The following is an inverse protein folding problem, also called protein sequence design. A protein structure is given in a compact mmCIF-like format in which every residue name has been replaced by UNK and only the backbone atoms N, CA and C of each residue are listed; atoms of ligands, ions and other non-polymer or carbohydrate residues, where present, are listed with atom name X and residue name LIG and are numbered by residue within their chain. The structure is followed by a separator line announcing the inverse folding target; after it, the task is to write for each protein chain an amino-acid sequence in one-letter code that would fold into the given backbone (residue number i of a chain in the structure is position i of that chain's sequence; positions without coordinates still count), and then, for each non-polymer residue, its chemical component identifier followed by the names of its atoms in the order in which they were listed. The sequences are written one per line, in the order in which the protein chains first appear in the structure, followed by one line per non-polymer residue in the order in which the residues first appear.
data_IF_659242239363
#
_entry.id   IF_659242239363
#
_cell.length_a   1.000
_cell.length_b   1.000
_cell.length_c   1.000
_cell.angle_alpha   90.00
_cell.angle_beta   90.00
_cell.angle_gamma   90.00
#
_symmetry.space_group_name_H-M   'P 1'
#
loop_
_entity.id
_entity.type
_entity.pdbx_description
1 polymer ?
#
# COMPACT_ATOMS: atom_id res chain seq x y z
N UNK A 1 8.83 -23.32 -2.34
CA UNK A 1 7.89 -22.34 -1.50
C UNK A 1 7.98 -20.88 -1.06
N UNK A 2 7.53 -19.81 -1.52
CA UNK A 2 7.84 -18.73 -1.62
C UNK A 2 7.86 -18.61 -0.02
N UNK A 3 8.57 -17.92 0.91
CA UNK A 3 8.28 -17.66 2.37
C UNK A 3 6.88 -16.98 2.72
N UNK A 4 5.98 -16.49 2.03
CA UNK A 4 5.20 -15.31 1.92
C UNK A 4 4.54 -15.35 2.85
N UNK A 5 3.88 -13.92 2.68
CA UNK A 5 2.76 -13.29 3.76
C UNK A 5 2.07 -14.59 4.58
N UNK A 6 2.01 -14.52 5.32
CA UNK A 6 1.82 -15.12 6.44
C UNK A 6 0.22 -15.76 6.19
N UNK A 7 0.32 -17.03 6.12
CA UNK A 7 -1.38 -17.58 5.81
C UNK A 7 -2.34 -17.23 6.13
N UNK A 8 -2.37 -16.49 7.16
CA UNK A 8 -3.18 -15.97 8.15
C UNK A 8 -3.99 -14.34 7.84
N UNK A 9 -2.91 -13.86 7.01
CA UNK A 9 -3.34 -12.49 6.61
C UNK A 9 -4.05 -12.53 4.84
N UNK A 10 -3.70 -14.06 4.65
CA UNK A 10 -4.56 -14.11 3.25
C UNK A 10 -6.00 -14.85 3.81
N UNK A 11 -5.85 -15.11 4.41
CA UNK A 11 -7.36 -15.56 5.52
C UNK A 11 -8.33 -14.33 5.45
N UNK A 12 -7.78 -12.76 5.48
CA UNK A 12 -8.52 -12.08 6.15
C UNK A 12 -9.74 -11.61 4.77
N UNK A 13 -10.98 -10.89 5.76
CA UNK A 13 -11.91 -10.44 4.60
C UNK A 13 -11.44 -9.63 3.91
N UNK A 14 -12.13 -9.51 2.87
CA UNK A 14 -11.82 -8.27 1.80
C UNK A 14 -12.14 -6.62 2.73
N UNK A 15 -10.82 -5.72 2.63
CA UNK A 15 -11.39 -4.62 3.24
C UNK A 15 -13.07 -3.85 2.30
N UNK A 16 -13.57 -3.69 3.29
CA UNK A 16 -15.07 -3.02 3.10
C UNK A 16 -14.65 -2.06 2.06
N UNK A 17 -15.76 -2.11 1.18
CA UNK A 17 -15.74 -0.85 -0.04
C UNK A 17 -15.11 0.32 -0.02
N UNK A 18 -14.68 1.42 -0.23
CA UNK A 18 -14.48 2.62 -0.25
C UNK A 18 -15.55 3.64 0.29
N UNK A 19 -15.81 3.89 1.80
CA UNK A 19 -16.52 4.26 2.62
C UNK A 19 -16.07 5.75 3.00
N UNK A 20 -15.22 6.03 2.28
CA UNK A 20 -14.04 7.24 2.48
C UNK A 20 -14.31 8.32 3.57
N UNK A 21 -13.15 8.62 3.14
CA UNK A 21 -13.32 10.47 4.27
C UNK A 21 -13.14 11.33 2.86
N UNK A 22 -14.15 11.49 2.24
CA UNK A 22 -14.14 12.99 0.85
C UNK A 22 -14.53 12.09 -0.28
N UNK A 23 -14.92 12.69 -1.10
CA UNK A 23 -15.12 12.22 -2.32
C UNK A 23 -14.23 10.94 -3.10
N UNK A 24 -14.53 9.99 -3.40
CA UNK A 24 -13.77 8.75 -3.83
C UNK A 24 -13.39 9.56 -5.30
N UNK A 25 -11.45 9.51 -5.37
CA UNK A 25 -10.61 9.86 -6.07
C UNK A 25 -9.57 8.93 -6.17
N UNK A 26 -8.83 8.40 -7.61
CA UNK A 26 -7.53 8.18 -7.48
C UNK A 26 -6.51 8.75 -7.76
N UNK A 27 -5.65 8.75 -7.16
CA UNK A 27 -3.98 9.01 -6.64
C UNK A 27 -2.97 8.52 -7.12
N UNK A 28 -2.29 9.75 -8.04
CA UNK A 28 -0.97 9.05 -7.82
C UNK A 28 0.52 10.54 -7.16
N UNK A 29 0.77 9.86 -6.23
CA UNK A 29 1.92 10.57 -5.94
C UNK A 29 3.35 10.81 -6.61
N UNK A 30 4.04 12.13 -6.43
CA UNK A 30 5.39 12.25 -7.29
C UNK A 30 5.90 13.10 -7.02
N UNK A 31 7.05 13.30 -6.90
CA UNK A 31 8.50 14.62 -6.43
C UNK A 31 7.93 15.59 -8.01
N UNK A 32 7.77 14.51 -8.66
CA UNK A 32 8.08 15.51 -10.21
C UNK A 32 6.87 16.14 -10.79
N UNK A 33 6.81 17.28 -10.70
CA UNK A 33 5.88 18.43 -10.85
C UNK A 33 5.31 18.40 -12.42
N UNK A 34 5.93 17.39 -13.36
CA UNK A 34 5.73 17.24 -14.20
C UNK A 34 5.12 16.31 -15.05
N UNK A 35 5.14 15.79 -14.20
CA UNK A 35 3.58 14.25 -14.71
C UNK A 35 2.57 14.47 -15.38
N UNK A 36 2.42 14.38 -16.45
CA UNK A 36 1.09 14.87 -17.20
C UNK A 36 0.51 13.12 -17.81
N UNK A 37 1.19 12.57 -17.62
CA UNK A 37 1.01 10.80 -18.22
C UNK A 37 1.73 9.80 -17.93
N UNK A 38 0.91 9.20 -17.29
CA UNK A 38 1.56 7.47 -16.83
C UNK A 38 1.38 6.52 -17.77
N UNK A 39 2.24 5.74 -17.89
CA UNK A 39 2.57 4.91 -18.66
C UNK A 39 3.03 3.47 -17.87
N UNK A 40 1.98 2.11 -18.35
CA UNK A 40 2.16 1.05 -17.69
C UNK A 40 3.54 0.92 -17.46
N UNK A 41 4.44 0.17 -16.11
CA UNK A 41 5.95 0.03 -16.07
C UNK A 41 5.57 -1.30 -15.11
N UNK A 42 6.90 -2.34 -14.96
CA UNK A 42 7.07 -3.15 -14.35
C UNK A 42 7.89 -2.57 -13.09
N UNK A 43 7.18 -2.74 -12.00
CA UNK A 43 8.13 -2.29 -10.92
C UNK A 43 9.60 -3.16 -10.48
N UNK A 44 10.58 -2.35 -10.01
CA UNK A 44 11.85 -2.49 -9.98
C UNK A 44 11.81 -4.37 -8.92
N UNK A 45 10.70 -3.33 -7.75
CA UNK A 45 10.53 -4.43 -6.78
C UNK A 45 9.56 -5.71 -7.01
N UNK A 46 9.08 -5.86 -8.12
CA UNK A 46 8.30 -7.17 -8.49
C UNK A 46 8.57 -7.26 -10.02
N UNK A 47 9.59 -7.72 -10.26
CA UNK A 47 10.13 -8.51 -11.72
C UNK A 47 9.02 -8.86 -12.72
N UNK A 48 8.04 -9.75 -11.70
CA UNK A 48 7.49 -10.58 -12.35
C UNK A 48 5.95 -10.63 -12.83
N UNK A 49 5.32 -9.33 -12.33
CA UNK A 49 4.54 -8.06 -12.13
C UNK A 49 4.29 -7.90 -13.78
N UNK A 50 2.87 -8.09 -14.17
CA UNK A 50 2.74 -7.28 -15.77
C UNK A 50 2.89 -6.15 -15.56
N UNK A 51 3.24 -5.22 -16.60
CA UNK A 51 3.45 -3.26 -16.70
C UNK A 51 1.90 -2.90 -16.64
N UNK A 52 1.85 -1.99 -15.23
CA UNK A 52 0.79 -1.08 -15.25
C UNK A 52 0.96 -0.17 -14.50
N UNK A 53 0.34 1.06 -14.90
CA UNK A 53 -0.06 2.22 -14.15
C UNK A 53 -1.04 1.92 -12.45
N UNK A 54 -0.33 2.70 -11.75
CA UNK A 54 -0.64 2.10 -10.13
C UNK A 54 -1.15 3.42 -9.76
N UNK A 55 -2.52 3.25 -9.03
CA UNK A 55 -3.33 4.48 -8.17
C UNK A 55 -3.43 4.05 -7.07
N UNK A 56 -4.09 4.92 -6.21
CA UNK A 56 -4.33 4.52 -4.68
C UNK A 56 -5.96 5.52 -4.67
N UNK A 57 -6.98 4.52 -4.10
CA UNK A 57 -7.57 5.96 -3.70
C UNK A 57 -7.47 6.73 -2.40
N UNK A 58 -8.56 7.53 -2.48
CA UNK A 58 -8.19 8.48 -1.06
C UNK A 58 -8.39 8.04 -0.16
N UNK A 59 -9.10 7.19 0.41
CA UNK A 59 -8.96 6.94 1.71
C UNK A 59 -7.48 6.17 2.12
N UNK A 60 -6.65 6.29 1.26
CA UNK A 60 -5.33 4.96 1.40
C UNK A 60 -4.48 5.83 0.87
N UNK A 61 -4.44 6.92 0.16
CA UNK A 61 -3.59 8.09 -0.25
C UNK A 61 -2.46 8.83 1.30
N UNK A 62 -2.90 8.99 2.11
CA UNK A 62 -2.04 9.38 3.00
C UNK A 62 -1.11 8.20 3.17
N UNK A 63 -0.85 7.07 2.68
CA UNK A 63 0.15 6.27 2.50
C UNK A 63 1.32 6.64 2.08
N UNK A 64 0.89 7.56 0.84
CA UNK A 64 1.91 8.01 0.17
C UNK A 64 2.08 9.72 0.26
N UNK A 65 1.86 10.04 1.55
CA UNK A 65 2.22 11.16 1.71
C UNK A 65 4.03 11.31 2.54
N UNK A 66 4.70 10.92 1.56
CA UNK A 66 6.25 10.81 2.33
C UNK A 66 7.04 11.07 0.58
N UNK A 67 8.05 11.20 1.03
CA UNK A 67 9.41 11.83 -0.08
C UNK A 67 9.15 10.13 -0.93
N UNK A 68 9.32 10.00 -2.21
CA UNK A 68 9.28 8.68 -2.55
C UNK A 68 10.15 7.48 -2.29
N UNK A 69 11.73 7.65 -1.80
CA UNK A 69 12.58 6.76 -1.02
C UNK A 69 12.29 6.39 0.14
N UNK A 70 11.34 6.89 1.10
CA UNK A 70 11.30 6.62 2.30
C UNK A 70 10.72 5.70 2.91
N UNK A 71 11.52 4.49 3.46
CA UNK A 71 11.11 3.55 4.44
C UNK A 71 9.81 3.98 5.20
N UNK A 72 8.72 3.06 5.23
CA UNK A 72 7.57 3.55 6.02
C UNK A 72 6.58 2.00 6.04
N UNK A 73 6.11 2.29 7.32
CA UNK A 73 4.89 1.21 7.85
C UNK A 73 3.79 1.98 8.18
N UNK A 74 2.71 1.86 7.14
CA UNK A 74 1.56 1.98 7.76
C UNK A 74 0.55 1.51 8.41
N UNK A 75 -0.39 1.21 9.07
CA UNK A 75 -1.11 0.15 9.69
C UNK A 75 -2.36 0.92 10.61
N UNK A 76 -3.66 -0.16 10.02
CA UNK A 76 -5.12 0.60 10.23
C UNK A 76 -5.50 -0.37 10.82
N UNK A 77 -6.39 -0.30 11.84
CA UNK A 77 -7.45 -1.69 12.14
C UNK A 77 -8.41 -1.42 11.37
N UNK A 78 -8.79 -3.30 10.89
CA UNK A 78 -10.10 -3.23 10.01
C UNK A 78 -11.14 -4.57 10.83
N UNK A 79 -11.79 -4.88 10.46
CA UNK A 79 -13.15 -5.54 11.37
C UNK A 79 -12.97 -6.81 11.80
N UNK A 80 -11.67 -7.59 11.34
CA UNK A 80 -10.76 -8.41 11.66
C UNK A 80 -9.62 -8.29 12.73
N UNK A 81 -9.70 -6.61 12.60
CA UNK A 81 -8.47 -6.78 13.68
C UNK A 81 -9.24 -7.14 14.84
N UNK A 82 -8.20 -8.04 15.86
CA UNK A 82 -8.14 -8.58 17.13
C UNK A 82 -8.17 -7.27 18.15
N UNK A 83 -9.08 -7.51 19.50
CA UNK A 83 -9.11 -6.51 20.21
C UNK A 83 -7.57 -6.33 21.29
N UNK A 84 -6.85 -7.84 20.99
CA UNK A 84 -5.88 -7.66 21.64
C UNK A 84 -4.75 -6.75 20.82
N UNK A 85 -4.80 -6.59 19.36
CA UNK A 85 -3.55 -5.96 18.31
C UNK A 85 -4.59 -4.63 17.91
N UNK A 86 -5.52 -4.17 18.34
CA UNK A 86 -5.96 -2.68 18.81
C UNK A 86 -5.54 -2.28 19.93
N UNK A 87 -5.54 -2.84 20.82
CA UNK A 87 -5.22 -2.05 22.12
C UNK A 87 -3.91 -2.03 22.05
N UNK A 88 -3.00 -3.12 21.66
CA UNK A 88 -1.50 -2.98 21.72
C UNK A 88 -0.82 -2.11 20.82
N UNK A 89 -1.78 -1.42 19.19
CA UNK A 89 -1.48 -0.43 18.52
C UNK A 89 -2.15 0.83 18.54
N UNK A 90 -3.45 1.12 19.23
CA UNK A 90 -3.94 2.22 19.31
C UNK A 90 -4.75 2.40 20.40
N UNK A 91 -4.26 1.38 21.54
CA UNK A 91 -4.53 1.72 22.79
C UNK A 91 -3.95 2.74 23.22
N UNK A 92 -3.45 3.75 23.31
CA UNK A 92 -2.94 4.84 23.67
C UNK A 92 -2.51 6.45 22.56
N UNK A 93 -3.57 6.22 21.30
CA UNK A 93 -3.80 6.88 20.56
C UNK A 93 -5.60 6.81 20.16
N UNK A 94 -5.78 8.39 19.41
CA UNK A 94 -7.01 8.67 19.53
C UNK A 94 -6.89 8.97 17.87
N UNK A 95 -5.87 8.33 17.35
CA UNK A 95 -5.83 8.27 15.64
C UNK A 95 -6.47 7.24 14.86
N UNK A 96 -6.73 7.75 13.97
CA UNK A 96 -7.59 6.06 13.05
C UNK A 96 -6.51 5.15 12.50
N UNK A 97 -5.03 6.15 11.94
CA UNK A 97 -4.22 5.12 11.34
C UNK A 97 -2.76 5.06 12.34
N UNK A 98 -1.07 4.61 11.77
CA UNK A 98 -0.23 5.18 12.57
C UNK A 98 0.64 4.61 11.24
N UNK A 99 1.32 5.66 10.75
CA UNK A 99 2.33 5.75 10.27
C UNK A 99 3.64 5.90 10.90
N UNK A 100 4.66 5.08 10.20
CA UNK A 100 6.27 4.93 10.87
C UNK A 100 6.89 5.35 9.95
N UNK A 101 8.39 5.99 10.80
CA UNK A 101 9.38 6.02 9.38
C UNK A 101 10.44 6.48 10.66
N UNK A 102 11.47 5.83 9.80
CA UNK A 102 12.66 5.91 10.49
C UNK A 102 12.94 7.90 10.42
N UNK A 103 14.38 7.86 11.44
CA UNK A 103 14.35 9.30 12.22
C UNK A 103 14.92 10.31 11.25
N UNK A 104 16.10 9.26 10.63
CA UNK A 104 16.57 9.97 9.56
C UNK A 104 15.94 10.36 8.16
N UNK A 105 15.00 10.14 8.32
CA UNK A 105 13.83 10.61 7.00
C UNK A 105 13.18 11.97 7.71
N UNK A 106 13.23 12.34 8.65
CA UNK A 106 12.36 13.62 9.40
C UNK A 106 12.64 14.60 8.68
N UNK A 107 13.65 15.14 8.40
CA UNK A 107 14.29 16.37 7.29
C UNK A 107 13.25 16.17 6.38
N UNK A 108 13.60 14.95 5.59
CA UNK A 108 13.62 15.33 4.61
C UNK A 108 11.48 15.19 3.99
N UNK A 109 11.23 14.48 5.15
CA UNK A 109 9.40 15.00 5.07
C UNK A 109 8.98 16.11 5.33
N UNK A 110 9.41 16.78 6.39
CA UNK A 110 9.12 18.25 6.69
C UNK A 110 9.42 18.74 5.22
N UNK A 111 10.54 18.95 4.47
CA UNK A 111 11.10 20.11 3.21
C UNK A 111 10.41 19.13 2.05
N UNK A 112 9.65 18.23 2.22
CA UNK A 112 9.20 17.82 0.90
C UNK A 112 8.10 18.09 0.18
N UNK A 113 7.84 18.68 -0.59
CA UNK A 113 7.05 18.92 -2.02
C UNK A 113 6.39 17.87 -2.72
N UNK A 114 5.26 17.34 -2.38
CA UNK A 114 4.68 16.16 -3.57
C UNK A 114 3.57 16.94 -4.21
N UNK A 115 3.61 16.06 -5.35
CA UNK A 115 2.41 16.60 -6.54
C UNK A 115 1.50 15.19 -6.32
N UNK A 116 0.11 15.43 -6.12
CA UNK A 116 -0.95 14.26 -5.93
C UNK A 116 -1.25 14.70 -7.47
N UNK A 117 -1.50 13.60 -8.26
CA UNK A 117 -2.09 13.15 -9.57
C UNK A 117 -3.73 12.83 -9.56
N UNK A 118 -4.44 13.11 -10.36
CA UNK A 118 -5.75 12.92 -9.99
C UNK A 118 -5.94 12.19 -11.44
N UNK A 119 -6.12 10.79 -11.15
CA UNK A 119 -6.63 10.14 -12.70
C UNK A 119 -8.18 9.40 -12.43
N UNK A 120 -8.62 9.68 -13.87
CA UNK A 120 -9.61 9.69 -14.13
C UNK A 120 -10.16 7.95 -13.87
N UNK A 121 -11.01 7.50 -12.72
CA UNK A 121 -11.14 6.04 -12.05
C UNK A 121 -11.66 5.08 -13.24
N UNK A 122 -12.32 5.61 -14.06
CA UNK A 122 -12.99 4.75 -15.29
C UNK A 122 -11.80 4.03 -16.29
N UNK A 123 -10.58 4.46 -16.10
CA UNK A 123 -9.59 3.60 -16.75
C UNK A 123 -8.79 2.57 -15.41
N UNK A 124 -9.70 2.37 -14.27
CA UNK A 124 -8.94 1.78 -13.66
C UNK A 124 -9.68 0.91 -12.88
N UNK A 125 -9.19 -0.65 -12.15
CA UNK A 125 -9.99 -1.71 -11.93
C UNK A 125 -9.05 -1.85 -10.58
N UNK A 126 -9.82 -2.23 -9.47
CA UNK A 126 -9.71 -2.75 -7.92
C UNK A 126 -8.38 -3.42 -8.11
N UNK A 127 -7.27 -2.98 -7.64
CA UNK A 127 -6.08 -4.57 -7.59
C UNK A 127 -6.43 -5.58 -6.28
N UNK A 128 -6.37 -6.99 -6.82
CA UNK A 128 -7.05 -7.53 -5.26
C UNK A 128 -6.08 -7.70 -4.16
N UNK A 129 -4.64 -6.16 -3.81
CA UNK A 129 -3.95 -6.76 -2.58
C UNK A 129 -4.65 -5.84 -2.05
N UNK A 130 -4.41 -5.93 -0.56
CA UNK A 130 -4.67 -4.96 0.21
C UNK A 130 -4.52 -3.21 -0.02
N UNK A 131 -4.95 -2.61 0.80
CA UNK A 131 -4.53 -1.04 1.00
C UNK A 131 -4.77 -0.25 0.05
N UNK A 132 -6.11 -0.05 -0.82
CA UNK A 132 -7.11 1.03 -1.69
C UNK A 132 -6.22 0.81 -3.22
N UNK A 133 -5.51 -0.04 -3.63
CA UNK A 133 -4.75 0.15 -4.91
C UNK A 133 -5.49 -0.11 -5.62
N UNK A 134 -5.57 0.32 -7.03
CA UNK A 134 -5.80 0.40 -8.58
C UNK A 134 -5.09 0.57 -9.59
N UNK A 135 -5.01 -0.36 -10.62
CA UNK A 135 -4.37 -0.58 -11.52
C UNK A 135 -5.20 -0.15 -13.33
N UNK A 136 -4.01 0.27 -14.00
CA UNK A 136 -4.73 0.38 -15.22
C UNK A 136 -3.21 -0.55 -16.34
N UNK A 137 -4.10 -0.75 -17.25
CA UNK A 137 -3.25 -1.14 -18.36
C UNK A 137 -2.44 -0.53 -19.26
N UNK A 138 -3.92 0.25 -19.47
CA UNK A 138 -3.34 1.32 -20.60
C UNK A 138 -2.43 2.86 -20.60
N UNK A 139 -1.94 3.46 -21.15
CA UNK A 139 -1.78 4.94 -20.29
C UNK A 139 -2.91 5.79 -20.40
N UNK A 140 -2.42 6.27 -18.97
CA UNK A 140 -3.42 7.39 -18.02
C UNK A 140 -2.97 8.60 -18.44
N UNK A 141 -3.76 9.37 -18.92
CA UNK A 141 -3.29 11.34 -18.60
C UNK A 141 -4.05 11.82 -17.00
N UNK A 142 -2.96 12.73 -16.38
CA UNK A 142 -3.68 13.10 -15.14
C UNK A 142 -4.48 14.25 -15.57
N UNK A 143 -5.96 14.23 -14.86
CA UNK A 143 -6.87 15.01 -15.09
C UNK A 143 -6.95 16.47 -14.24
N UNK A 144 -6.13 16.49 -12.79
CA UNK A 144 -6.06 17.24 -11.82
C UNK A 144 -4.76 16.98 -11.24
N UNK A 145 -3.65 18.18 -11.15
CA UNK A 145 -2.77 17.91 -9.81
C UNK A 145 -3.21 19.13 -9.13
N UNK A 146 -2.88 18.61 -7.46
CA UNK A 146 -2.83 19.55 -6.29
C UNK A 146 -1.14 19.22 -5.54
N UNK A 147 -0.78 20.31 -4.97
CA UNK A 147 0.39 20.28 -5.03
C UNK A 147 0.22 20.15 -2.98
N UNK A 148 0.64 19.24 -2.71
CA UNK A 148 0.77 18.40 -1.38
C UNK A 148 2.13 19.12 -0.41
N UNK A 149 2.33 20.00 0.46
CA UNK A 149 3.35 20.26 1.33
C UNK A 149 3.02 19.91 2.72
N UNK A 150 3.68 20.50 3.65
CA UNK A 150 3.68 20.36 5.45
C UNK A 150 3.55 19.51 5.82
N UNK A 151 4.01 18.10 5.31
CA UNK A 151 3.64 16.58 5.14
C UNK A 151 3.06 16.12 6.70
N UNK A 152 4.11 16.63 7.47
CA UNK A 152 4.04 16.33 9.23
C UNK A 152 2.44 16.86 9.89
N UNK A 153 2.09 18.69 8.88
CA UNK A 153 0.99 18.82 9.56
C UNK A 153 -0.45 18.36 9.20
N UNK A 154 -0.10 17.42 7.57
CA UNK A 154 -0.92 16.68 7.17
C UNK A 154 -1.86 15.66 7.40
N UNK A 155 -0.42 14.73 8.25
CA UNK A 155 -0.95 13.52 8.98
C UNK A 155 -1.84 14.11 10.28
N UNK A 156 -1.38 14.78 10.62
CA UNK A 156 -2.10 15.53 11.96
C UNK A 156 -3.85 16.11 11.78
N UNK A 157 -3.24 16.66 10.76
CA UNK A 157 -4.89 17.21 10.27
C UNK A 157 -5.70 15.79 9.94
N UNK A 158 -5.23 14.97 8.98
CA UNK A 158 -5.86 13.57 8.67
C UNK A 158 -6.25 13.00 9.95
N UNK A 159 -5.82 12.91 11.39
CA UNK A 159 -6.18 12.41 12.48
C UNK A 159 -4.92 10.93 12.47
N UNK A 160 -3.68 11.17 11.71
CA UNK A 160 -3.14 10.35 11.36
C UNK A 160 -2.11 10.17 12.54
N UNK A 161 -1.55 9.49 13.28
CA UNK A 161 -0.36 9.58 13.82
C UNK A 161 0.88 9.20 13.56
N UNK A 162 1.44 10.09 13.14
CA UNK A 162 3.17 10.03 12.60
C UNK A 162 4.15 9.52 13.95
N UNK A 163 4.51 8.42 13.40
CA UNK A 163 5.76 7.90 14.56
C UNK A 163 6.95 8.07 13.81
N UNK A 164 8.13 8.81 14.85
CA UNK A 164 9.53 8.84 14.12
C UNK A 164 10.12 7.78 15.32
N UNK A 165 10.92 6.90 14.46
CA UNK A 165 11.84 5.64 15.36
C UNK A 165 13.55 5.85 15.24
N UNK A 166 14.22 5.13 15.69
CA UNK A 166 16.01 4.90 15.34
C UNK A 166 15.67 3.94 14.14
N UNK A 167 14.77 2.65 14.54
CA UNK A 167 14.64 1.73 13.36
C UNK A 167 13.19 1.08 13.19
N UNK A 168 12.70 0.94 11.84
CA UNK A 168 11.51 0.52 12.03
C UNK A 168 11.25 -1.07 12.40
N UNK A 169 12.60 -1.56 11.94
CA UNK A 169 12.21 -3.04 12.32
C UNK A 169 11.70 -3.80 13.10
N UNK A 170 11.66 -3.08 14.43
CA UNK A 170 11.13 -3.90 15.29
C UNK A 170 9.60 -3.28 14.88
N UNK A 171 9.04 -2.12 15.08
CA UNK A 171 8.11 -2.29 14.61
C UNK A 171 7.39 -3.05 13.77
N UNK A 172 8.22 -3.18 12.01
CA UNK A 172 7.53 -3.90 11.72
C UNK A 172 7.31 -5.38 11.63
N UNK A 173 8.28 -6.22 12.45
CA UNK A 173 8.10 -7.44 13.06
C UNK A 173 6.82 -7.49 13.91
N UNK A 174 6.33 -6.66 14.57
CA UNK A 174 5.27 -6.68 14.99
C UNK A 174 3.70 -6.90 14.40
N UNK A 175 3.81 -5.40 13.60
CA UNK A 175 3.19 -5.17 12.32
C UNK A 175 2.82 -6.66 11.72
N UNK A 176 3.93 -7.15 11.15
CA UNK A 176 3.61 -8.28 10.31
C UNK A 176 2.87 -9.61 11.08
N UNK A 177 3.03 -9.68 12.49
CA UNK A 177 2.89 -10.61 13.19
C UNK A 177 1.29 -10.34 14.11
N UNK A 178 1.07 -9.34 13.77
CA UNK A 178 -0.38 -9.08 14.25
C UNK A 178 -1.80 -9.24 12.85
N UNK A 179 -3.08 -8.54 13.70
CA UNK A 179 -4.39 -8.97 12.82
C UNK A 179 -4.24 -7.35 11.87
N UNK A 180 -4.09 -6.42 12.50
CA UNK A 180 -4.43 -4.99 11.85
C UNK A 180 -3.61 -4.76 10.43
N UNK A 181 -4.55 -4.08 9.50
CA UNK A 181 -3.66 -4.19 8.22
C UNK A 181 -2.85 -3.20 7.82
N UNK A 182 -2.17 -3.26 7.00
CA UNK A 182 -0.31 -2.61 6.78
C UNK A 182 -0.51 -2.32 5.63
N UNK A 183 0.37 -1.27 5.13
CA UNK A 183 0.95 -1.28 3.98
C UNK A 183 2.78 -0.68 4.43
N UNK A 184 3.49 -1.51 3.79
CA UNK A 184 4.84 -1.32 3.96
C UNK A 184 5.58 -1.22 2.59
N UNK A 185 5.99 0.21 2.35
CA UNK A 185 6.61 0.81 1.87
C UNK A 185 8.25 1.24 2.21
N UNK A 186 9.15 1.07 0.87
CA UNK A 186 10.27 1.26 0.71
C UNK A 186 11.05 0.39 2.04
N UNK A 187 10.75 -0.10 2.46
CA UNK A 187 11.32 -1.00 3.46
C UNK A 187 13.04 -1.96 3.08
N UNK A 188 13.41 -2.01 1.61
CA UNK A 188 14.73 -2.11 1.34
C UNK A 188 15.87 -0.57 1.84
N UNK A 189 14.90 0.97 1.87
CA UNK A 189 15.88 1.68 2.20
C UNK A 189 16.09 2.38 3.63
N UNK A 190 14.96 1.27 4.51
CA UNK A 190 15.37 1.30 5.68
C UNK A 190 16.99 1.27 5.97
N UNK A 191 17.49 1.47 7.18
CA UNK A 191 18.77 1.23 8.23
C UNK A 191 18.40 -0.56 8.28
N UNK A 192 20.09 -0.98 8.43
CA UNK A 192 20.54 -2.39 8.15
C UNK A 192 20.09 -3.13 9.67
N UNK A 193 18.83 -3.43 9.83
CA UNK A 193 18.63 -4.29 11.20
C UNK A 193 19.70 -4.94 12.11
N UNK A 194 19.81 -4.65 12.78
CA UNK A 194 20.82 -4.92 13.98
C UNK A 194 20.85 -6.54 14.19
N UNK A 195 22.29 -6.74 14.18
CA UNK A 195 22.39 -8.11 14.53
C UNK A 195 21.51 -8.77 15.67
N UNK A 196 21.05 -10.18 15.02
CA UNK A 196 20.15 -10.57 15.55
C UNK A 196 18.21 -10.14 15.17
N UNK A 197 17.98 -9.12 14.55
CA UNK A 197 16.68 -9.01 13.81
C UNK A 197 16.60 -10.02 12.55
N UNK A 198 16.04 -10.72 12.50
CA UNK A 198 15.91 -11.56 11.36
C UNK A 198 15.14 -10.69 9.90
N UNK A 199 16.12 -10.72 9.21
CA UNK A 199 15.71 -9.83 7.72
C UNK A 199 14.69 -11.04 7.19
N UNK A 200 13.30 -10.48 7.36
CA UNK A 200 12.48 -11.91 6.76
C UNK A 200 12.18 -10.74 5.29
N UNK A 201 12.62 -12.04 3.90
CA UNK A 201 12.20 -11.53 2.52
C UNK A 201 10.73 -11.27 2.46
N UNK A 202 11.16 -9.89 1.62
CA UNK A 202 10.02 -9.14 1.16
C UNK A 202 8.89 -9.79 0.42
N UNK A 203 7.75 -9.70 0.74
CA UNK A 203 6.71 -10.78 0.19
C UNK A 203 6.61 -10.40 -1.50
N UNK A 204 7.03 -10.89 -2.28
CA UNK A 204 6.38 -11.06 -3.35
C UNK A 204 5.02 -11.21 -3.70
N UNK A 205 4.32 -10.08 -4.57
CA UNK A 205 3.18 -9.53 -4.83
C UNK A 205 2.12 -11.28 -4.94
N UNK A 206 1.76 -12.07 -3.96
CA UNK A 206 1.21 -13.14 -4.59
C UNK A 206 0.09 -12.80 -5.85
N UNK A 207 0.30 -12.93 -6.89
CA UNK A 207 -0.76 -13.49 -7.84
C UNK A 207 -1.91 -14.38 -8.07
N UNK A 208 -2.71 -14.58 -7.28
CA UNK A 208 -3.41 -15.31 -7.52
C UNK A 208 -4.21 -16.00 -8.76
N UNK A 209 -3.39 -17.37 -9.46
CA UNK A 209 -4.02 -17.17 -10.46
C UNK A 209 -5.43 -18.17 -10.58
N UNK A 210 -6.32 -17.19 -10.65
CA UNK A 210 -7.88 -18.03 -10.47
C UNK A 210 -7.93 -18.54 -11.89
N UNK A 211 -7.45 -18.43 -12.93
CA UNK A 211 -7.68 -19.00 -14.31
C UNK A 211 -7.58 -20.21 -14.59
N UNK A 212 -7.16 -21.51 -13.54
CA UNK A 212 -7.32 -23.04 -13.46
C UNK A 212 -8.56 -23.86 -12.94
N UNK A 213 -9.99 -22.83 -12.75
CA UNK A 213 -10.50 -23.68 -12.59
C UNK A 213 -11.84 -23.87 -13.87
N UNK A 214 -11.73 -22.58 -14.56
CA UNK A 214 -12.23 -22.82 -16.50
C UNK A 214 -11.87 -23.63 -16.95
N UNK A 215 -10.33 -24.24 -16.79
CA UNK A 215 -10.01 -25.49 -18.37
C UNK A 215 -10.69 -26.53 -17.81
N UNK A 216 -11.26 -27.47 -16.96
CA UNK A 216 -11.75 -28.30 -16.44
C UNK A 216 -13.48 -28.82 -16.82
N UNK A 217 -14.06 -27.75 -17.74
CA UNK A 217 -15.34 -28.10 -18.11
C UNK A 217 -15.37 -27.96 -19.48
N UNK A 218 -14.64 -28.25 -20.20
CA UNK A 218 -14.64 -28.56 -21.74
C UNK A 218 -14.11 -29.97 -22.21
N UNK A 219 -14.90 -31.28 -21.55
CA UNK A 219 -15.37 -32.03 -22.37
C UNK A 219 -15.41 -32.48 -23.66
N UNK A 220 -15.07 -33.55 -24.59
CA UNK A 220 -15.92 -32.86 -26.15
C UNK A 220 -16.73 -34.38 -25.94
N UNK A 221 -17.75 -33.22 -26.55
CA UNK A 221 -19.13 -34.32 -27.01
C UNK A 221 -18.65 -35.59 -27.41
N UNK A 222 -19.48 -36.80 -27.53
CA UNK A 222 -19.19 -38.30 -28.82
C UNK A 222 -19.52 -37.70 -29.49
N UNK A 223 -19.27 -38.20 -30.45
CA UNK A 223 -19.83 -38.44 -32.04
C UNK A 223 -21.01 -39.19 -31.86
N UNK A 224 -22.15 -38.78 -32.46
CA UNK A 224 -23.56 -39.78 -32.61
C UNK A 224 -23.10 -40.56 -34.41
N UNK A 225 -23.94 -41.65 -34.52
CA UNK A 225 -24.01 -42.84 -35.57
C UNK A 225 -24.45 -41.94 -37.15
#
# INVERSE_FOLDING_TARGET
MDPGYPERLLAREPEPPYAGEGPFALWHFSEDPSLGRFRPHVPATNPGSPPLVWAVDTRHAPMFWFPRDCPRGCIWPVSTTTARDRERFFGQTAATRIHVIEADWLDRVRTCTLYAYRLPAAAFRPHHTVGGYWVADQPVDAVDQVVIDDLPGRHAAARIELRITPSIWPFWRHVTASTVEFSGSRLSNAAVPEPGAARRPKPAGVVRDRDRASRAARSPRPAAP
#
